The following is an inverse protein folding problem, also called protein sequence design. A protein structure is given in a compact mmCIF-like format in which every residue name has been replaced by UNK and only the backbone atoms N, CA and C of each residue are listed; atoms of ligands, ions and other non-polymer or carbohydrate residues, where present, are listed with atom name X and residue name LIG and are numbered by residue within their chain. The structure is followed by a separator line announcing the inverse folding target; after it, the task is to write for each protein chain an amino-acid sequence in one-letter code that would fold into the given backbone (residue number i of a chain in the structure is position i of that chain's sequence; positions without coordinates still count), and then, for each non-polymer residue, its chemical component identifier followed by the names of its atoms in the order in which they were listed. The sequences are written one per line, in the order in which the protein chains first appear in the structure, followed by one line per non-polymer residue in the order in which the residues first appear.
data_IF_465295333054
#
_entry.id   IF_465295333054
#
_cell.length_a   1.000
_cell.length_b   1.000
_cell.length_c   1.000
_cell.angle_alpha   90.00
_cell.angle_beta   90.00
_cell.angle_gamma   90.00
#
_symmetry.space_group_name_H-M   'P 1'
#
loop_
_entity.id
_entity.type
_entity.pdbx_description
1 polymer ?
#
# COMPACT_ATOMS: atom_id res chain seq x y z
N UNK A 1 -28.07 -8.51 16.24
CA UNK A 1 -27.23 -8.58 15.57
C UNK A 1 -25.75 -9.65 15.51
N UNK A 2 -25.00 -8.55 15.97
CA UNK A 2 -23.73 -8.94 16.56
C UNK A 2 -23.53 -10.08 17.46
N UNK A 3 -24.16 -9.67 18.34
CA UNK A 3 -24.43 -10.68 19.35
C UNK A 3 -24.99 -12.25 19.20
N UNK A 4 -26.13 -12.53 17.93
CA UNK A 4 -27.22 -13.07 17.82
C UNK A 4 -26.26 -13.96 16.29
N UNK A 5 -25.33 -13.56 15.91
CA UNK A 5 -24.80 -13.74 14.90
C UNK A 5 -23.59 -15.14 15.47
N UNK A 6 -22.61 -14.29 15.65
CA UNK A 6 -21.23 -14.58 16.32
C UNK A 6 -19.83 -13.62 16.18
N UNK A 7 -19.15 -13.38 17.24
CA UNK A 7 -17.86 -13.01 16.89
C UNK A 7 -17.53 -13.38 15.64
N UNK A 8 -16.75 -12.14 15.46
CA UNK A 8 -15.88 -12.33 13.91
C UNK A 8 -14.90 -12.67 14.29
N UNK A 9 -14.57 -13.73 13.60
CA UNK A 9 -12.79 -14.70 13.53
C UNK A 9 -12.51 -14.32 12.84
N UNK A 10 -10.98 -13.49 12.82
CA UNK A 10 -9.98 -14.18 11.69
C UNK A 10 -8.96 -14.78 12.01
N UNK A 11 -8.51 -15.32 10.73
CA UNK A 11 -7.56 -16.47 10.92
C UNK A 11 -5.99 -15.66 11.46
N UNK A 12 -5.49 -16.91 12.34
CA UNK A 12 -4.09 -16.07 13.14
C UNK A 12 -3.04 -15.62 12.12
N UNK A 13 -3.07 -15.76 11.00
CA UNK A 13 -2.16 -15.56 9.87
C UNK A 13 -2.41 -13.91 9.72
N UNK A 14 -3.95 -13.56 9.51
CA UNK A 14 -4.24 -12.27 9.27
C UNK A 14 -3.90 -11.49 10.69
N UNK A 15 -4.28 -12.11 12.07
CA UNK A 15 -4.45 -11.18 12.85
C UNK A 15 -3.02 -10.64 13.25
N UNK A 16 -1.43 -11.82 12.78
CA UNK A 16 -0.63 -11.77 12.90
C UNK A 16 -0.01 -10.11 12.05
N UNK A 17 -0.72 -10.06 10.40
CA UNK A 17 -0.03 -8.99 9.74
C UNK A 17 -0.60 -7.95 10.35
N UNK A 18 -2.23 -8.09 10.73
CA UNK A 18 -2.70 -6.92 11.52
C UNK A 18 -1.30 -6.07 12.58
N UNK A 19 -0.86 -7.00 13.51
CA UNK A 19 0.24 -7.06 14.91
C UNK A 19 1.19 -6.26 13.96
N UNK A 20 2.12 -7.14 12.81
CA UNK A 20 2.91 -6.17 11.59
C UNK A 20 2.95 -5.15 11.18
N UNK A 21 1.35 -4.61 10.54
CA UNK A 21 1.10 -3.99 10.51
C UNK A 21 1.26 -2.38 11.48
N UNK A 22 0.27 -2.52 12.42
CA UNK A 22 0.34 -1.73 13.48
C UNK A 22 1.74 -1.47 14.25
N UNK A 23 2.92 -2.73 14.39
CA UNK A 23 4.27 -2.55 14.74
C UNK A 23 5.06 -1.61 13.90
N UNK A 24 5.01 -2.28 12.72
CA UNK A 24 5.44 -0.68 11.52
C UNK A 24 5.10 0.57 11.83
N UNK A 25 3.80 0.17 11.58
CA UNK A 25 3.06 2.59 12.00
C UNK A 25 3.77 2.97 13.00
N UNK A 26 4.06 2.15 14.35
CA UNK A 26 4.53 2.90 15.35
C UNK A 26 6.27 2.57 15.22
N UNK A 27 7.06 1.83 14.51
CA UNK A 27 8.42 2.38 14.15
C UNK A 27 8.71 3.53 12.87
N UNK A 28 7.57 3.52 11.95
CA UNK A 28 7.87 4.65 11.75
C UNK A 28 7.49 5.76 11.93
N UNK A 29 6.89 5.73 12.77
CA UNK A 29 7.28 7.46 13.92
C UNK A 29 8.49 7.48 13.78
N UNK A 30 8.69 6.33 15.27
CA UNK A 30 10.22 6.68 15.83
C UNK A 30 11.24 6.69 15.05
N UNK A 31 11.15 5.83 13.92
CA UNK A 31 12.57 5.62 13.53
C UNK A 31 12.81 7.12 12.52
N UNK A 32 11.53 7.82 12.03
CA UNK A 32 11.63 9.04 11.70
C UNK A 32 12.40 10.36 12.52
N UNK A 33 11.84 10.18 13.66
CA UNK A 33 11.98 10.93 14.73
C UNK A 33 13.45 10.89 15.23
N UNK A 34 13.61 9.73 15.48
CA UNK A 34 14.95 9.19 15.92
C UNK A 34 16.27 9.90 14.54
N UNK A 35 16.46 9.06 13.59
CA UNK A 35 17.38 9.15 12.67
C UNK A 35 16.93 10.26 11.57
N UNK A 36 16.12 10.42 11.19
CA UNK A 36 15.90 11.77 10.56
C UNK A 36 15.58 13.27 10.96
N UNK A 37 14.94 13.16 12.14
CA UNK A 37 14.07 14.83 12.74
C UNK A 37 14.70 15.97 12.55
N UNK A 38 16.51 16.15 12.78
CA UNK A 38 17.42 16.74 12.69
C UNK A 38 17.46 17.29 11.27
N UNK A 39 17.49 16.22 10.56
CA UNK A 39 17.41 16.78 9.18
C UNK A 39 16.46 17.30 8.14
N UNK A 40 14.90 16.99 8.66
CA UNK A 40 14.06 17.24 8.73
C UNK A 40 13.47 18.60 9.00
N UNK A 41 14.12 18.87 10.43
CA UNK A 41 14.11 20.15 10.75
C UNK A 41 14.85 21.36 9.96
N UNK A 42 15.87 20.37 9.49
CA UNK A 42 17.10 21.34 8.80
C UNK A 42 16.19 21.85 7.76
N UNK A 43 16.02 20.99 7.09
CA UNK A 43 15.39 21.11 5.80
C UNK A 43 14.13 22.05 5.98
N UNK A 44 13.00 21.83 6.55
CA UNK A 44 11.98 22.42 7.09
C UNK A 44 12.55 24.11 7.25
N UNK A 45 13.82 24.62 7.88
CA UNK A 45 14.34 25.71 8.13
C UNK A 45 14.86 26.54 6.79
N UNK A 46 15.48 25.44 6.32
CA UNK A 46 16.44 25.71 5.08
C UNK A 46 16.05 25.73 3.57
N UNK A 47 14.23 25.58 3.57
CA UNK A 47 13.56 24.88 2.29
C UNK A 47 13.98 26.22 1.54
N UNK A 48 14.95 27.53 1.25
CA UNK A 48 14.79 28.56 0.49
C UNK A 48 16.24 28.72 -0.06
N UNK A 49 17.29 27.97 0.79
CA UNK A 49 18.85 28.26 0.68
C UNK A 49 19.34 26.63 1.11
N UNK A 50 19.72 25.75 0.02
CA UNK A 50 21.32 25.33 0.19
C UNK A 50 21.52 24.63 -1.39
N UNK A 51 22.50 24.60 -2.13
CA UNK A 51 23.43 24.28 -2.68
C UNK A 51 22.67 23.16 -3.99
N UNK A 52 22.72 24.07 -4.99
CA UNK A 52 22.27 23.54 -6.05
C UNK A 52 22.59 22.87 -6.77
N UNK A 53 22.43 21.30 -7.08
CA UNK A 53 22.95 20.06 -7.40
C UNK A 53 23.18 20.42 -8.91
N UNK A 54 23.97 19.99 -9.89
CA UNK A 54 23.65 20.04 -11.64
C UNK A 54 22.58 19.90 -11.76
N UNK A 55 21.75 19.01 -11.17
CA UNK A 55 20.74 19.00 -12.49
C UNK A 55 19.50 20.06 -11.90
N UNK A 56 19.70 20.76 -10.35
CA UNK A 56 19.47 21.81 -10.60
C UNK A 56 19.03 22.97 -10.85
N UNK A 57 20.42 23.26 -11.11
CA UNK A 57 21.19 24.42 -12.60
C UNK A 57 21.08 24.16 -13.57
N UNK A 58 20.76 22.97 -14.11
CA UNK A 58 19.95 22.81 -15.07
C UNK A 58 18.81 22.37 -15.12
N UNK A 59 18.03 22.91 -14.63
CA UNK A 59 16.50 22.83 -14.16
C UNK A 59 15.68 24.29 -14.14
N UNK A 60 17.13 25.26 -13.80
CA UNK A 60 16.77 26.63 -13.37
C UNK A 60 16.49 27.08 -14.65
N UNK A 61 16.68 27.01 -15.76
CA UNK A 61 16.23 27.35 -17.16
C UNK A 61 14.80 27.15 -17.64
N UNK A 62 14.34 26.21 -17.03
CA UNK A 62 12.85 25.88 -16.70
C UNK A 62 11.90 26.88 -16.09
N UNK A 63 10.89 27.03 -16.42
CA UNK A 63 10.09 27.81 -15.94
C UNK A 63 9.25 26.77 -14.82
N UNK A 64 9.33 27.31 -13.45
CA UNK A 64 8.55 26.70 -12.28
C UNK A 64 6.82 26.46 -12.40
N UNK A 65 6.43 25.69 -11.98
CA UNK A 65 4.60 25.49 -12.10
C UNK A 65 4.41 26.52 -10.58
N UNK A 66 3.24 27.55 -11.08
CA UNK A 66 3.21 28.35 -9.60
C UNK A 66 2.34 27.82 -8.43
N UNK A 67 2.77 27.91 -7.79
CA UNK A 67 1.97 27.30 -6.48
C UNK A 67 0.27 27.30 -6.49
N UNK A 68 0.17 28.26 -7.27
CA UNK A 68 -1.37 28.73 -7.36
C UNK A 68 -2.38 27.55 -8.36
N UNK A 69 -1.12 26.91 -8.92
CA UNK A 69 -2.19 25.93 -9.99
C UNK A 69 -2.44 24.24 -9.00
N UNK A 70 -1.42 24.60 -8.36
CA UNK A 70 -1.79 23.36 -7.07
C UNK A 70 -2.91 23.47 -6.16
N UNK A 71 -3.00 24.73 -5.88
CA UNK A 71 -3.62 25.23 -5.04
C UNK A 71 -5.47 25.19 -5.42
N UNK A 72 -5.33 25.48 -6.71
CA UNK A 72 -6.73 25.42 -7.49
C UNK A 72 -7.21 24.19 -7.62
N UNK A 73 -6.31 22.76 -7.79
CA UNK A 73 -6.77 21.65 -8.51
C UNK A 73 -6.91 21.14 -6.99
N UNK A 74 -6.28 21.63 -5.55
CA UNK A 74 -6.97 20.92 -4.83
C UNK A 74 -8.07 21.47 -4.11
N UNK A 75 -7.94 22.50 -4.28
CA UNK A 75 -9.43 23.06 -4.10
C UNK A 75 -10.58 22.56 -4.77
N UNK A 76 -10.11 22.29 -6.55
CA UNK A 76 -11.17 21.50 -6.92
C UNK A 76 -11.46 20.43 -6.42
N UNK A 77 -10.43 19.88 -6.40
CA UNK A 77 -10.54 18.20 -5.92
C UNK A 77 -11.26 18.23 -4.65
N UNK A 78 -11.23 18.81 -3.80
CA UNK A 78 -11.60 18.90 -2.16
C UNK A 78 -13.39 19.33 -2.55
N UNK A 79 -13.41 19.98 -3.55
CA UNK A 79 -15.15 20.82 -3.31
C UNK A 79 -15.70 19.33 -3.96
N UNK A 80 -15.03 18.46 -5.18
CA UNK A 80 -15.83 17.35 -5.77
C UNK A 80 -15.85 16.23 -4.44
N UNK A 81 -14.80 16.36 -3.62
CA UNK A 81 -14.86 15.27 -2.89
C UNK A 81 -15.61 15.15 -1.66
N UNK A 82 -16.40 17.17 -1.60
CA UNK A 82 -17.95 17.37 -0.35
C UNK A 82 -18.52 17.36 -0.76
N UNK A 83 -18.84 17.49 -2.60
CA UNK A 83 -20.08 16.82 -2.79
C UNK A 83 -20.42 15.55 -3.63
N UNK A 84 -19.11 14.77 -3.39
CA UNK A 84 -19.48 13.23 -2.81
C UNK A 84 -20.13 12.45 -1.96
N UNK A 85 -19.59 12.99 -1.18
CA UNK A 85 -19.82 12.63 0.64
C UNK A 85 -21.46 12.94 0.81
N UNK A 86 -21.45 14.28 0.32
CA UNK A 86 -23.34 15.07 1.13
C UNK A 86 -24.34 14.60 -0.11
N UNK A 87 -23.93 14.36 -1.54
CA UNK A 87 -25.18 14.45 -2.04
C UNK A 87 -25.06 12.66 -2.59
N UNK A 88 -24.48 11.71 -2.00
CA UNK A 88 -24.24 10.10 -2.04
C UNK A 88 -24.70 9.69 -0.61
N UNK A 89 -25.24 8.59 -0.24
CA UNK A 89 -25.55 8.16 0.90
C UNK A 89 -24.35 7.31 1.43
N UNK A 90 -23.13 8.18 1.80
CA UNK A 90 -21.84 7.73 2.09
C UNK A 90 -22.00 7.23 3.68
N UNK A 91 -23.02 7.90 4.50
CA UNK A 91 -23.30 7.67 6.05
C UNK A 91 -21.97 8.41 6.56
N UNK A 92 -21.16 9.26 6.07
CA UNK A 92 -19.99 10.06 6.42
C UNK A 92 -20.36 11.17 6.20
N UNK A 93 -19.92 11.64 8.00
CA UNK A 93 -19.79 13.39 8.17
C UNK A 93 -18.63 14.25 7.38
N UNK A 94 -19.25 15.00 7.05
CA UNK A 94 -18.61 15.91 5.74
C UNK A 94 -16.93 16.18 7.11
N UNK A 95 -17.25 16.68 7.70
CA UNK A 95 -16.32 17.04 8.44
C UNK A 95 -14.60 15.76 8.86
N UNK A 96 -15.41 14.30 8.82
CA UNK A 96 -14.57 13.38 8.64
C UNK A 96 -13.34 13.58 7.57
N UNK A 97 -13.68 14.29 6.32
CA UNK A 97 -13.69 14.06 5.04
C UNK A 97 -11.79 15.24 5.48
N UNK A 98 -11.75 16.04 6.55
CA UNK A 98 -11.06 17.41 6.94
C UNK A 98 -10.00 16.67 7.61
N UNK A 99 -10.48 15.08 8.62
CA UNK A 99 -9.57 14.45 9.05
C UNK A 99 -8.85 13.66 8.64
N UNK A 100 -9.24 13.05 7.13
CA UNK A 100 -8.61 12.74 6.19
C UNK A 100 -7.99 13.09 5.58
N UNK A 101 -7.71 14.32 5.48
CA UNK A 101 -6.98 15.07 4.04
C UNK A 101 -5.50 15.20 5.78
N UNK A 102 -5.99 15.81 6.86
CA UNK A 102 -4.80 16.48 7.78
C UNK A 102 -4.01 15.15 8.13
N UNK A 103 -4.94 13.65 8.12
CA UNK A 103 -4.14 12.59 9.02
C UNK A 103 -3.44 11.63 7.25
N UNK A 104 -3.24 12.06 6.18
CA UNK A 104 -2.87 11.86 4.77
C UNK A 104 -1.67 12.62 4.75
N UNK A 105 -1.89 13.92 5.79
CA UNK A 105 -0.85 14.80 5.52
C UNK A 105 0.20 14.95 6.16
N UNK A 106 0.14 14.75 7.42
CA UNK A 106 0.73 14.05 8.73
C UNK A 106 1.54 12.60 8.55
N UNK A 107 0.96 11.75 7.93
CA UNK A 107 1.63 10.52 7.48
C UNK A 107 2.43 10.75 6.01
N UNK A 108 2.29 11.54 5.26
CA UNK A 108 2.81 12.07 3.94
C UNK A 108 4.50 12.01 4.00
N UNK A 109 4.82 12.66 5.02
CA UNK A 109 6.18 12.96 5.20
C UNK A 109 7.19 11.75 5.86
N UNK A 110 6.32 10.74 6.84
CA UNK A 110 6.98 9.56 7.56
C UNK A 110 7.65 8.85 6.48
N UNK A 111 6.23 8.52 5.60
CA UNK A 111 6.04 7.57 4.77
C UNK A 111 7.29 7.55 3.65
N UNK A 112 7.16 9.21 3.18
CA UNK A 112 7.61 9.07 2.01
C UNK A 112 9.52 9.17 2.33
N UNK A 113 9.72 9.88 3.41
CA UNK A 113 11.14 9.17 4.19
C UNK A 113 11.64 7.42 3.60
N UNK A 114 10.67 6.88 4.49
CA UNK A 114 11.25 5.36 4.59
C UNK A 114 10.99 4.94 3.09
N UNK A 115 9.82 5.57 2.40
CA UNK A 115 9.72 4.85 0.69
C UNK A 115 11.01 5.58 -0.02
N UNK A 116 11.29 6.36 0.82
CA UNK A 116 12.76 7.06 -0.17
C UNK A 116 13.81 6.28 0.34
N UNK A 117 14.32 6.03 1.17
CA UNK A 117 15.18 4.73 1.66
C UNK A 117 15.48 3.54 1.14
N UNK A 118 14.04 3.28 1.67
CA UNK A 118 13.92 1.40 0.96
C UNK A 118 13.03 0.85 0.23
N UNK A 119 12.46 2.12 -0.80
CA UNK A 119 11.96 1.67 -1.65
C UNK A 119 10.71 1.13 -1.33
N UNK A 120 10.51 0.64 -0.42
CA UNK A 120 9.04 0.19 0.42
C UNK A 120 7.81 1.45 0.64
N UNK A 121 6.77 0.92 0.36
CA UNK A 121 5.66 1.96 0.50
C UNK A 121 4.73 0.91 1.61
N UNK A 122 4.48 1.50 2.70
CA UNK A 122 4.13 1.16 4.01
C UNK A 122 2.78 1.49 3.76
N UNK A 123 1.36 0.93 4.34
CA UNK A 123 0.16 1.59 3.94
C UNK A 123 -0.62 1.52 5.46
N UNK A 124 -1.60 2.64 5.54
CA UNK A 124 -2.09 3.53 6.75
C UNK A 124 -3.17 2.90 6.21
N UNK A 125 -4.03 2.38 5.21
CA UNK A 125 -5.00 2.03 5.40
C UNK A 125 -5.28 2.03 6.20
N UNK A 126 -5.26 1.09 7.60
CA UNK A 126 -5.18 0.34 9.06
C UNK A 126 -5.77 1.52 9.80
N UNK A 127 -4.90 2.45 9.91
CA UNK A 127 -4.69 3.32 10.99
C UNK A 127 -5.91 4.31 10.46
N UNK A 128 -6.36 4.70 8.92
CA UNK A 128 -7.84 5.59 8.74
C UNK A 128 -8.82 4.65 8.39
N UNK A 129 -8.88 3.33 8.40
CA UNK A 129 -9.88 2.60 9.45
C UNK A 129 -10.10 2.51 10.69
N UNK A 130 -9.46 2.58 11.32
CA UNK A 130 -9.03 2.75 12.82
C UNK A 130 -9.72 3.98 13.10
N UNK A 131 -9.69 5.28 12.93
CA UNK A 131 -10.35 6.55 12.98
C UNK A 131 -11.24 6.69 13.17
N UNK A 132 -11.74 6.40 11.79
CA UNK A 132 -12.97 6.31 11.58
C UNK A 132 -13.74 5.61 12.11
N UNK A 133 -13.47 4.13 12.29
CA UNK A 133 -14.10 3.19 13.01
C UNK A 133 -14.54 3.93 14.69
N UNK A 134 -13.68 4.56 15.02
CA UNK A 134 -13.79 4.92 16.39
C UNK A 134 -15.09 5.68 16.14
N UNK A 135 -14.66 7.12 15.35
CA UNK A 135 -15.42 8.02 15.19
C UNK A 135 -17.07 7.75 14.88
N UNK A 136 -17.16 6.90 14.28
CA UNK A 136 -18.75 6.53 13.43
C UNK A 136 -18.85 4.61 13.10
N UNK A 137 -18.75 3.77 14.28
CA UNK A 137 -18.90 2.79 14.34
C UNK A 137 -20.30 2.24 13.61
N UNK A 138 -20.68 1.49 12.87
CA UNK A 138 -21.61 0.67 12.00
C UNK A 138 -21.79 1.17 11.10
N UNK A 139 -20.72 2.12 10.06
CA UNK A 139 -21.05 2.56 9.09
C UNK A 139 -19.40 2.16 7.71
N UNK A 140 -19.88 1.19 7.24
CA UNK A 140 -18.94 0.52 6.63
C UNK A 140 -18.34 0.98 5.09
N UNK A 141 -19.64 1.79 4.87
CA UNK A 141 -19.20 2.37 3.05
C UNK A 141 -18.29 3.71 3.57
N UNK A 142 -18.52 4.45 4.86
CA UNK A 142 -18.46 5.61 5.02
C UNK A 142 -16.26 5.20 5.80
N UNK A 143 -16.33 4.24 6.25
CA UNK A 143 -15.38 3.51 6.39
C UNK A 143 -14.41 3.92 5.12
N UNK A 144 -14.55 2.97 4.20
CA UNK A 144 -14.07 2.74 2.76
C UNK A 144 -14.00 4.35 2.34
N UNK A 145 -14.60 5.23 2.30
CA UNK A 145 -14.43 6.36 1.78
C UNK A 145 -13.07 6.81 2.26
N UNK A 146 -13.88 7.02 3.99
CA UNK A 146 -12.47 7.84 4.62
C UNK A 146 -11.17 7.14 4.34
N UNK A 147 -10.71 5.86 4.36
CA UNK A 147 -9.63 5.26 4.02
C UNK A 147 -9.00 5.44 2.24
N UNK A 148 -9.93 5.60 1.52
CA UNK A 148 -9.64 6.38 0.25
C UNK A 148 -8.80 7.31 0.11
N UNK A 149 -9.56 8.24 1.50
CA UNK A 149 -9.19 9.78 0.98
C UNK A 149 -7.89 9.87 2.16
N UNK A 150 -7.80 8.91 2.75
CA UNK A 150 -6.67 9.20 3.83
C UNK A 150 -5.22 8.49 3.12
N UNK A 151 -5.25 7.31 2.56
CA UNK A 151 -4.11 6.18 1.84
C UNK A 151 -4.18 6.45 1.04
N UNK A 152 -4.94 6.33 -0.11
CA UNK A 152 -4.42 6.70 -1.58
C UNK A 152 -3.78 7.96 -1.55
N UNK A 153 -4.80 9.33 -0.76
CA UNK A 153 -4.04 10.04 -1.60
C UNK A 153 -2.27 10.38 -1.08
N UNK A 154 -2.01 9.53 0.23
CA UNK A 154 -0.65 9.32 0.98
C UNK A 154 0.37 8.23 -0.38
N UNK A 155 -0.82 7.83 -0.92
CA UNK A 155 0.04 6.84 -2.27
C UNK A 155 0.24 8.02 -3.33
N UNK A 156 -0.73 8.57 -3.47
CA UNK A 156 -0.31 8.90 -5.10
C UNK A 156 0.10 10.15 -5.07
N UNK A 157 0.29 10.56 -3.46
CA UNK A 157 1.63 11.90 -3.49
C UNK A 157 2.64 11.22 -3.87
N UNK A 158 3.24 10.07 -3.36
CA UNK A 158 4.55 9.18 -3.42
C UNK A 158 4.52 8.97 -4.64
N UNK A 159 3.90 8.50 -5.53
CA UNK A 159 4.04 8.38 -7.19
C UNK A 159 4.34 10.16 -7.69
N UNK A 160 3.58 10.92 -7.53
CA UNK A 160 3.89 12.25 -7.84
C UNK A 160 4.72 12.81 -7.49
N UNK A 161 5.45 12.80 -6.14
CA UNK A 161 6.82 12.68 -6.06
C UNK A 161 8.30 12.18 -6.50
N UNK A 162 7.64 10.77 -6.95
CA UNK A 162 8.77 9.61 -7.41
C UNK A 162 8.33 10.35 -8.84
N UNK A 163 7.31 10.71 -9.56
CA UNK A 163 7.49 11.13 -11.22
C UNK A 163 8.26 12.66 -11.32
N UNK A 164 7.93 13.42 -9.86
CA UNK A 164 8.88 15.10 -9.86
C UNK A 164 10.14 14.51 -10.08
N UNK A 165 11.26 13.47 -9.54
CA UNK A 165 12.13 13.02 -9.17
C UNK A 165 12.87 12.51 -10.94
N UNK A 166 12.04 11.77 -11.37
CA UNK A 166 11.95 11.50 -12.33
C UNK A 166 12.48 12.52 -13.64
N UNK A 167 10.92 13.18 -13.89
CA UNK A 167 11.28 14.55 -14.73
C UNK A 167 12.33 15.48 -14.43
N UNK A 168 12.77 15.60 -13.08
CA UNK A 168 14.02 16.59 -12.60
C UNK A 168 15.55 15.67 -13.39
N UNK A 169 15.30 14.57 -12.97
CA UNK A 169 17.13 13.40 -14.05
C UNK A 169 16.69 13.68 -15.39
N UNK A 170 15.06 13.49 -15.97
CA UNK A 170 15.35 13.41 -17.41
C UNK A 170 15.12 14.69 -17.96
N UNK A 171 15.32 16.07 -17.30
CA UNK A 171 15.22 17.58 -17.64
C UNK A 171 13.97 17.66 -18.15
N UNK A 172 12.56 17.07 -18.02
CA UNK A 172 10.95 17.65 -18.63
C UNK A 172 10.82 18.75 -17.87
N UNK A 173 10.47 19.97 -18.82
CA UNK A 173 9.93 21.35 -18.08
C UNK A 173 8.60 21.19 -17.11
N UNK A 174 8.77 21.56 -15.94
CA UNK A 174 7.65 20.98 -14.99
C UNK A 174 6.02 21.43 -14.86
N UNK A 175 6.30 22.20 -16.20
CA UNK A 175 4.77 22.82 -16.42
C UNK A 175 3.94 21.49 -17.04
N UNK A 176 5.34 21.11 -18.47
CA UNK A 176 4.62 20.31 -19.25
C UNK A 176 3.93 18.91 -18.35
N UNK A 177 5.08 18.14 -17.77
CA UNK A 177 4.96 17.79 -16.39
C UNK A 177 3.40 17.75 -15.74
N UNK A 178 3.23 18.97 -15.50
CA UNK A 178 1.86 18.90 -14.65
C UNK A 178 0.66 19.00 -15.50
N UNK A 179 0.94 19.20 -16.83
CA UNK A 179 -0.63 18.98 -17.88
C UNK A 179 -0.56 17.06 -18.08
N UNK A 180 0.54 16.97 -18.06
CA UNK A 180 0.26 15.14 -18.70
C UNK A 180 -0.33 14.56 -17.15
N UNK A 181 0.21 14.69 -16.25
CA UNK A 181 -0.30 13.97 -15.20
C UNK A 181 -1.52 14.39 -15.17
N UNK A 182 -2.27 15.49 -15.16
CA UNK A 182 -3.49 15.82 -14.94
C UNK A 182 -4.48 15.33 -15.82
N UNK A 183 -4.29 15.77 -17.16
CA UNK A 183 -4.86 14.84 -18.30
C UNK A 183 -4.64 13.52 -18.53
N UNK A 184 -3.41 12.94 -18.16
CA UNK A 184 -3.61 10.94 -17.71
C UNK A 184 -4.87 10.86 -16.67
N UNK A 185 -4.66 11.34 -15.59
CA UNK A 185 -5.60 11.50 -14.48
C UNK A 185 -6.96 11.18 -14.42
N UNK A 186 -7.14 12.37 -15.47
CA UNK A 186 -8.46 12.39 -15.97
C UNK A 186 -9.11 11.57 -16.89
N UNK A 187 -8.20 10.72 -18.14
CA UNK A 187 -8.60 9.80 -19.03
C UNK A 187 -8.61 8.84 -18.10
N UNK A 188 -7.37 8.26 -16.91
CA UNK A 188 -7.46 6.96 -16.14
C UNK A 188 -8.47 6.90 -15.60
N UNK A 189 -8.99 7.96 -14.60
CA UNK A 189 -10.33 7.93 -13.60
C UNK A 189 -11.75 7.50 -15.21
N UNK A 190 -11.71 8.07 -16.15
CA UNK A 190 -12.98 7.60 -17.14
C UNK A 190 -12.89 6.16 -17.30
N UNK A 191 -11.58 6.29 -18.17
CA UNK A 191 -11.35 4.58 -18.49
C UNK A 191 -11.50 3.36 -17.09
N UNK A 192 -11.01 3.83 -16.07
CA UNK A 192 -10.93 2.85 -14.93
C UNK A 192 -12.54 2.67 -14.38
N UNK A 193 -13.46 3.75 -14.14
CA UNK A 193 -14.91 3.87 -14.35
C UNK A 193 -15.48 2.95 -15.31
N UNK A 194 -15.35 3.48 -16.49
CA UNK A 194 -15.75 3.02 -17.82
C UNK A 194 -15.74 1.78 -17.23
N UNK A 195 -14.35 0.54 -17.38
CA UNK A 195 -14.02 -0.29 -17.24
C UNK A 195 -14.77 -0.92 -16.03
N UNK A 196 -15.04 -0.92 -14.99
CA UNK A 196 -15.89 -0.90 -13.84
C UNK A 196 -16.79 -1.57 -14.18
N UNK A 197 -17.54 -0.27 -14.85
CA UNK A 197 -18.87 -0.61 -15.21
C UNK A 197 -19.31 -1.51 -16.24
N UNK A 198 -18.71 -1.71 -17.58
CA UNK A 198 -18.40 -2.51 -18.13
C UNK A 198 -18.58 -4.26 -17.72
N UNK A 199 -17.47 -4.05 -17.10
CA UNK A 199 -17.26 -5.64 -15.79
C UNK A 199 -18.19 -5.95 -15.35
N UNK A 200 -18.74 -5.13 -14.86
CA UNK A 200 -20.35 -5.25 -13.62
C UNK A 200 -21.43 -5.72 -14.60
N UNK A 201 -21.44 -5.10 -15.57
CA UNK A 201 -22.70 -5.32 -16.53
C UNK A 201 -22.48 -6.43 -17.52
N UNK A 202 -21.67 -6.73 -17.70
CA UNK A 202 -21.01 -7.75 -18.80
C UNK A 202 -21.14 -9.49 -18.29
N UNK A 203 -20.56 -9.48 -17.52
CA UNK A 203 -19.85 -10.64 -16.69
C UNK A 203 -21.48 -11.01 -15.20
N UNK A 204 -22.17 -12.39 -15.43
CA UNK A 204 -23.02 -12.12 -14.36
C UNK A 204 -21.85 -12.99 -13.32
N UNK A 205 -22.41 -12.60 -11.75
CA UNK A 205 -21.97 -12.94 -10.49
C UNK A 205 -20.72 -12.64 -10.79
N UNK A 206 -20.14 -12.00 -11.07
CA UNK A 206 -18.63 -11.46 -11.17
C UNK A 206 -18.04 -11.27 -9.88
N UNK A 207 -16.84 -11.18 -9.32
CA UNK A 207 -16.13 -11.61 -7.92
C UNK A 207 -16.90 -12.62 -6.91
N UNK A 208 -17.43 -14.04 -7.73
CA UNK A 208 -17.56 -14.82 -7.18
C UNK A 208 -16.89 -16.19 -7.24
N UNK A 209 -16.62 -17.20 -6.88
CA UNK A 209 -15.82 -18.18 -7.04
C UNK A 209 -16.66 -19.05 -8.61
N UNK A 210 -17.79 -18.65 -8.75
CA UNK A 210 -18.19 -19.20 -9.77
C UNK A 210 -18.11 -18.56 -11.30
N UNK A 211 -17.51 -17.38 -11.21
CA UNK A 211 -17.40 -16.81 -12.80
C UNK A 211 -15.65 -17.07 -12.56
N UNK A 212 -15.39 -17.93 -12.07
CA UNK A 212 -13.61 -17.82 -12.30
C UNK A 212 -13.13 -17.60 -14.11
N UNK A 213 -12.24 -16.69 -14.38
CA UNK A 213 -11.31 -16.33 -13.91
C UNK A 213 -11.81 -14.62 -13.24
N UNK A 214 -12.41 -14.22 -12.92
CA UNK A 214 -13.11 -12.98 -12.73
C UNK A 214 -13.77 -13.22 -11.14
N UNK A 215 -12.33 -13.63 -10.62
CA UNK A 215 -12.42 -13.11 -9.32
C UNK A 215 -11.64 -11.98 -8.83
N UNK A 216 -12.43 -11.23 -7.89
CA UNK A 216 -11.86 -10.13 -7.37
C UNK A 216 -11.07 -9.97 -5.91
N UNK A 217 -10.32 -10.47 -5.57
CA UNK A 217 -9.84 -10.65 -4.16
C UNK A 217 -9.39 -9.49 -3.82
N UNK A 218 -8.82 -8.72 -4.26
CA UNK A 218 -8.26 -7.02 -3.38
C UNK A 218 -10.03 -6.41 -3.31
N UNK A 219 -10.72 -6.36 -4.13
CA UNK A 219 -11.79 -5.74 -4.20
C UNK A 219 -12.59 -6.30 -2.30
N UNK A 220 -12.72 -7.68 -2.38
CA UNK A 220 -13.32 -8.62 -1.23
C UNK A 220 -12.68 -8.33 -0.25
N UNK A 221 -11.31 -7.95 -0.01
CA UNK A 221 -10.06 -7.90 1.15
C UNK A 221 -10.24 -6.65 1.94
N UNK A 222 -11.05 -5.59 0.32
CA UNK A 222 -11.08 -4.06 0.91
C UNK A 222 -12.68 -3.99 1.33
N UNK A 223 -13.41 -4.46 0.81
CA UNK A 223 -14.87 -4.49 1.44
C UNK A 223 -14.43 -5.21 3.38
N UNK A 224 -14.02 -6.39 3.46
CA UNK A 224 -13.81 -7.19 5.11
C UNK A 224 -13.26 -6.54 5.58
N UNK A 225 -12.43 -6.00 5.00
CA UNK A 225 -11.82 -4.62 6.32
C UNK A 225 -12.56 -3.79 6.60
N UNK A 226 -13.34 -3.40 6.13
CA UNK A 226 -14.36 -1.85 6.43
C UNK A 226 -15.73 -2.59 7.11
N UNK A 227 -16.02 -4.31 6.83
CA UNK A 227 -16.61 -4.77 8.03
C UNK A 227 -15.73 -4.37 9.59
N UNK A 228 -15.21 -5.36 9.62
CA UNK A 228 -13.87 -5.36 10.68
C UNK A 228 -14.32 -3.84 11.45
N UNK A 229 -12.97 -2.65 10.54
CA UNK A 229 -13.34 -1.29 11.10
C UNK A 229 -14.44 -0.70 11.41
N UNK A 230 -14.98 -0.78 10.05
CA UNK A 230 -16.46 -0.04 10.11
C UNK A 230 -17.78 -0.06 10.33
N UNK A 231 -18.03 -1.77 10.50
CA UNK A 231 -18.96 -2.14 11.06
C UNK A 231 -18.80 -2.26 12.40
N UNK A 232 -18.22 -3.30 13.09
CA UNK A 232 -17.57 -4.10 14.48
C UNK A 232 -17.27 -2.65 14.98
N UNK A 233 -16.57 -2.16 14.65
CA UNK A 233 -15.46 -1.10 14.99
C UNK A 233 -14.52 -1.32 15.94
N UNK A 234 -13.63 -0.59 16.06
CA UNK A 234 -12.41 -1.17 17.24
C UNK A 234 -13.04 -1.24 18.34
N UNK A 235 -13.46 -0.34 19.08
CA UNK A 235 -13.88 -0.58 20.41
C UNK A 235 -14.63 -2.04 21.14
N UNK A 236 -15.05 -2.40 20.04
CA UNK A 236 -15.83 -3.67 19.96
C UNK A 236 -14.42 -5.04 20.20
N UNK A 237 -14.09 -4.53 18.47
CA UNK A 237 -12.76 -5.46 18.60
C UNK A 237 -11.86 -5.85 19.22
N UNK A 238 -11.44 -4.92 19.92
CA UNK A 238 -10.36 -5.00 20.91
C UNK A 238 -10.95 -4.53 22.66
N UNK A 239 -12.38 -4.89 22.94
CA UNK A 239 -13.01 -4.93 24.14
C UNK A 239 -12.47 -6.05 24.90
N UNK A 240 -12.31 -5.69 26.59
CA UNK A 240 -11.84 -6.52 27.27
C UNK A 240 -12.03 -8.27 27.16
N UNK A 241 -13.13 -8.81 27.03
CA UNK A 241 -13.38 -10.06 26.67
C UNK A 241 -13.06 -10.15 24.99
N UNK A 242 -12.39 -9.55 24.53
CA UNK A 242 -12.03 -10.12 22.89
C UNK A 242 -10.27 -10.67 22.67
N UNK A 243 -10.64 -11.70 21.73
CA UNK A 243 -9.24 -12.45 21.67
C UNK A 243 -8.64 -11.73 21.11
N UNK A 244 -8.34 -10.70 20.77
CA UNK A 244 -7.57 -9.49 19.78
C UNK A 244 -7.29 -8.10 20.36
N UNK A 245 -7.58 -8.69 21.77
CA UNK A 245 -7.11 -7.41 22.91
C UNK A 245 -5.41 -6.90 22.51
N UNK A 246 -4.86 -8.28 22.37
CA UNK A 246 -3.37 -8.13 22.46
C UNK A 246 -2.64 -7.24 20.95
N UNK A 247 -3.47 -6.93 19.83
CA UNK A 247 -3.09 -6.46 18.80
C UNK A 247 -2.99 -4.72 18.90
N UNK A 248 -3.51 -3.62 19.77
CA UNK A 248 -3.12 -2.47 19.60
C UNK A 248 -1.66 -2.36 20.58
N UNK A 249 -1.19 -3.53 21.51
CA UNK A 249 0.08 -3.22 21.69
C UNK A 249 1.73 -3.40 20.88
N UNK A 250 0.98 -4.08 19.78
CA UNK A 250 1.92 -4.30 19.02
C UNK A 250 2.28 -2.44 18.26
N UNK A 251 1.32 -1.73 18.33
CA UNK A 251 1.62 -0.10 17.71
C UNK A 251 2.86 0.20 19.23
N UNK A 252 2.89 0.13 20.65
CA UNK A 252 3.60 0.66 21.11
C UNK A 252 4.97 -0.42 21.21
N UNK A 253 4.83 -1.57 20.99
CA UNK A 253 6.23 -2.23 20.87
C UNK A 253 6.59 -1.49 19.58
N UNK A 254 5.85 -1.60 18.15
CA UNK A 254 6.66 -0.79 16.99
C UNK A 254 7.07 0.47 17.57
N UNK A 255 6.58 1.26 18.40
CA UNK A 255 7.17 2.45 18.77
C UNK A 255 8.43 2.86 19.94
N UNK A 256 8.59 1.92 20.28
CA UNK A 256 9.47 1.44 21.54
C UNK A 256 10.89 0.81 20.55
N UNK A 257 10.44 -0.32 19.87
CA UNK A 257 11.84 -1.15 18.98
C UNK A 257 13.00 -0.43 18.17
N UNK A 258 12.28 0.91 17.57
CA UNK A 258 13.50 1.79 17.25
C UNK A 258 14.47 2.66 18.24
N UNK A 259 14.13 2.28 19.39
CA UNK A 259 14.86 3.15 20.33
C UNK A 259 16.04 2.27 20.66
N UNK A 260 15.81 1.13 21.55
CA UNK A 260 17.19 -0.01 21.46
C UNK A 260 18.46 -0.09 20.58
N UNK A 261 17.69 0.07 18.92
CA UNK A 261 18.44 -0.13 17.98
C UNK A 261 19.14 0.76 17.55
N UNK A 262 18.56 1.98 17.77
CA UNK A 262 19.15 3.30 17.80
C UNK A 262 20.54 3.81 18.91
N UNK A 263 19.90 3.41 20.00
CA UNK A 263 20.95 3.69 21.05
C UNK A 263 22.44 2.80 20.65
N UNK A 264 22.20 1.91 20.35
CA UNK A 264 22.94 0.50 20.23
C UNK A 264 23.63 0.86 18.68
N UNK A 265 23.29 1.60 17.68
CA UNK A 265 23.95 2.22 16.45
C UNK A 265 24.52 3.65 16.95
N UNK A 266 23.85 4.17 17.68
CA UNK A 266 25.25 5.48 18.16
C UNK A 266 26.31 4.86 19.60
N UNK A 267 26.22 3.71 20.20
CA UNK A 267 26.73 3.52 20.75
C UNK A 267 27.80 2.31 19.89
N UNK A 268 27.78 1.92 19.03
CA UNK A 268 28.44 1.06 18.35
C UNK A 268 28.67 1.11 16.67
N UNK A 269 28.65 2.31 16.32
CA UNK A 269 28.70 2.87 14.49
C UNK A 269 28.92 1.95 14.24
N UNK A 270 29.96 1.01 14.00
CA UNK A 270 31.02 0.16 13.02
C UNK A 270 30.43 -1.21 13.33
N UNK A 271 29.07 -1.21 13.94
CA UNK A 271 28.65 -2.41 14.17
C UNK A 271 27.53 -2.77 12.95
N UNK A 272 26.98 -4.08 12.77
CA UNK A 272 25.97 -4.34 11.70
C UNK A 272 24.52 -4.03 12.17
N UNK A 273 24.38 -3.64 13.52
CA UNK A 273 23.21 -3.15 13.86
C UNK A 273 22.83 -1.61 13.41
N UNK A 274 23.70 -0.84 13.26
CA UNK A 274 23.78 0.43 12.67
C UNK A 274 23.05 -0.08 11.14
N UNK A 275 22.46 -0.95 10.68
CA UNK A 275 22.23 -0.94 8.92
C UNK A 275 20.53 -1.79 9.59
N UNK A 276 20.52 -1.94 10.74
CA UNK A 276 19.01 -2.52 10.74
C UNK A 276 18.23 -1.46 10.50
N UNK A 277 17.32 -1.83 9.74
CA UNK A 277 16.21 -1.18 9.64
C UNK A 277 14.39 -1.61 10.36
N UNK A 278 14.44 -0.89 11.61
CA UNK A 278 13.43 -1.47 12.49
C UNK A 278 12.03 -1.48 11.71
N UNK A 279 12.01 -0.34 10.85
CA UNK A 279 10.20 0.02 10.03
C UNK A 279 10.09 -1.12 8.98
N UNK A 280 11.22 -1.31 8.35
CA UNK A 280 11.19 -2.45 7.28
C UNK A 280 11.01 -4.02 7.71
N UNK A 281 11.92 -3.84 8.89
CA UNK A 281 11.45 -5.47 9.37
C UNK A 281 9.83 -5.99 9.94
N UNK A 282 9.64 -4.22 10.72
CA UNK A 282 7.89 -4.80 11.12
C UNK A 282 7.38 -4.66 9.76
N UNK A 283 7.45 -4.04 8.61
CA UNK A 283 6.38 -4.23 7.75
C UNK A 283 6.40 -5.52 7.17
N UNK A 284 7.26 -6.52 7.58
CA UNK A 284 7.02 -7.90 7.27
C UNK A 284 6.96 -8.20 5.49
N UNK A 285 6.75 -9.62 5.36
CA UNK A 285 6.92 -9.66 3.85
C UNK A 285 5.32 -9.47 3.56
N UNK A 286 5.71 -8.09 2.54
CA UNK A 286 4.29 -7.98 2.35
C UNK A 286 4.68 -8.67 0.52
N UNK A 287 3.62 -8.99 -0.41
CA UNK A 287 2.13 -8.51 0.59
C UNK A 287 1.27 -9.69 0.85
N UNK A 288 0.32 -8.85 2.19
CA UNK A 288 -0.49 -9.91 2.76
C UNK A 288 -1.81 -10.33 1.84
N UNK A 289 -2.85 -10.78 2.61
CA UNK A 289 -3.79 -11.83 1.88
C UNK A 289 -4.20 -10.40 1.14
N UNK A 290 -4.91 -11.13 -0.15
CA UNK A 290 -4.94 -12.20 -0.56
C UNK A 290 -3.99 -12.63 -1.74
N UNK A 291 -3.11 -12.55 -1.30
CA UNK A 291 -1.70 -12.86 -2.36
C UNK A 291 -1.61 -14.52 -2.05
N UNK A 292 -0.83 -15.23 -2.53
CA UNK A 292 -0.79 -16.66 -2.51
C UNK A 292 -0.27 -17.28 -1.81
N UNK A 293 -0.39 -17.90 -1.06
CA UNK A 293 0.81 -18.85 0.03
C UNK A 293 2.23 -18.85 -0.37
N UNK A 294 2.23 -19.57 -1.90
CA UNK A 294 4.02 -19.72 -2.48
C UNK A 294 4.24 -18.38 -3.00
N UNK A 295 3.96 -17.26 -3.14
CA UNK A 295 4.30 -15.73 -3.60
C UNK A 295 5.56 -15.53 -2.11
N UNK A 296 5.40 -16.00 -1.24
CA UNK A 296 6.52 -15.25 0.01
C UNK A 296 7.74 -16.31 -0.12
N UNK A 297 7.33 -17.45 -0.11
CA UNK A 297 8.54 -18.90 -0.66
C UNK A 297 9.46 -18.63 -1.68
N UNK A 298 8.91 -18.23 -2.79
CA UNK A 298 9.60 -17.88 -4.15
C UNK A 298 10.29 -16.37 -4.32
N UNK A 299 9.38 -15.31 -3.42
CA UNK A 299 10.51 -14.55 -3.51
C UNK A 299 11.52 -14.33 -2.72
N UNK A 300 11.55 -15.29 -1.73
CA UNK A 300 12.79 -15.22 -0.89
C UNK A 300 13.42 -15.81 -1.08
N UNK A 301 13.35 -17.39 -1.99
CA UNK A 301 14.25 -18.10 -2.66
C UNK A 301 14.86 -17.36 -4.07
N UNK A 302 13.77 -16.25 -4.93
CA UNK A 302 14.37 -15.56 -6.16
C UNK A 302 15.35 -14.76 -5.54
N UNK A 303 15.20 -14.02 -4.15
CA UNK A 303 15.74 -12.66 -3.40
C UNK A 303 17.14 -13.35 -2.50
N UNK A 304 17.08 -14.34 -2.44
CA UNK A 304 18.39 -14.97 -1.87
C UNK A 304 19.12 -15.35 -3.13
N UNK A 305 18.72 -16.16 -4.52
CA UNK A 305 19.49 -16.59 -5.56
C UNK A 305 20.38 -14.93 -6.09
N UNK A 306 19.79 -14.25 -6.65
CA UNK A 306 19.96 -12.78 -7.14
C UNK A 306 21.15 -12.23 -5.45
N UNK A 307 20.41 -11.79 -4.61
CA UNK A 307 21.05 -11.33 -3.67
C UNK A 307 22.25 -11.74 -3.31
N UNK A 308 22.48 -12.99 -2.82
CA UNK A 308 22.95 -13.67 -1.84
C UNK A 308 24.03 -14.27 -2.82
N UNK A 309 23.64 -15.55 -4.06
CA UNK A 309 24.73 -15.95 -4.68
C UNK A 309 25.10 -15.68 -6.10
N UNK A 310 24.13 -15.00 -6.87
CA UNK A 310 24.52 -14.24 -7.97
C UNK A 310 25.51 -12.99 -7.71
N UNK A 311 25.13 -11.83 -6.55
CA UNK A 311 26.36 -10.84 -6.21
C UNK A 311 27.37 -11.32 -5.43
N UNK A 312 27.62 -12.70 -5.20
CA UNK A 312 28.67 -12.97 -4.48
C UNK A 312 29.70 -13.48 -5.62
N UNK A 313 29.11 -14.21 -6.50
CA UNK A 313 29.80 -14.58 -7.57
C UNK A 313 30.11 -14.00 -9.34
N UNK A 314 29.29 -13.13 -8.92
CA UNK A 314 29.15 -12.04 -10.57
C UNK A 314 28.72 -10.94 -10.08
N UNK A 315 29.88 -10.62 -9.34
CA UNK A 315 29.24 -8.82 -8.52
C UNK A 315 29.15 -8.11 -9.71
N UNK A 316 29.45 -8.09 -11.18
CA UNK A 316 30.11 -7.24 -11.74
C UNK A 316 28.52 -6.87 -12.75
N UNK A 317 28.23 -8.55 -13.29
CA UNK A 317 26.54 -8.92 -13.50
C UNK A 317 25.82 -7.84 -12.88
N UNK A 318 25.93 -7.90 -11.68
CA UNK A 318 24.74 -7.78 -10.90
C UNK A 318 24.24 -6.37 -10.81
N UNK A 319 25.56 -5.77 -10.67
CA UNK A 319 25.21 -4.35 -10.41
C UNK A 319 24.77 -3.81 -12.14
N UNK A 320 25.39 -4.22 -13.13
CA UNK A 320 24.86 -3.73 -14.27
C UNK A 320 23.43 -4.26 -14.98
N UNK A 321 23.13 -5.63 -14.59
CA UNK A 321 21.47 -6.05 -14.87
C UNK A 321 20.90 -6.28 -14.25
N UNK A 322 21.22 -6.28 -12.82
CA UNK A 322 20.01 -7.12 -11.86
C UNK A 322 19.17 -5.90 -11.85
N UNK A 323 18.95 -4.92 -12.07
CA UNK A 323 17.64 -3.70 -11.89
C UNK A 323 17.05 -3.88 -13.21
N UNK A 324 17.82 -3.51 -14.33
CA UNK A 324 17.13 -4.11 -15.92
C UNK A 324 16.30 -5.65 -15.79
N UNK A 325 16.87 -6.86 -15.51
CA UNK A 325 15.94 -7.51 -15.65
C UNK A 325 15.09 -7.99 -14.90
N UNK A 326 14.76 -7.25 -13.40
CA UNK A 326 13.53 -7.14 -12.72
C UNK A 326 12.74 -6.43 -13.54
N UNK A 327 13.00 -4.66 -14.32
CA UNK A 327 12.21 -4.53 -14.72
C UNK A 327 11.92 -5.15 -15.99
N UNK A 328 12.34 -6.28 -17.07
CA UNK A 328 12.11 -6.83 -17.49
C UNK A 328 11.13 -7.71 -17.52
N UNK A 329 11.33 -8.86 -16.13
CA UNK A 329 10.26 -9.32 -16.04
C UNK A 329 8.75 -8.86 -15.53
N UNK A 330 9.18 -7.59 -15.06
CA UNK A 330 7.52 -6.60 -14.71
C UNK A 330 6.87 -6.24 -15.83
N UNK A 331 7.96 -5.95 -16.63
CA UNK A 331 6.95 -5.39 -18.14
C UNK A 331 6.58 -6.73 -18.50
N UNK A 332 7.19 -8.23 -18.52
CA UNK A 332 6.77 -9.08 -19.50
C UNK A 332 5.38 -9.68 -18.66
N UNK A 333 5.58 -9.95 -17.38
CA UNK A 333 4.27 -10.26 -16.38
C UNK A 333 3.03 -9.68 -17.18
N UNK A 334 3.67 -8.31 -17.30
CA UNK A 334 2.23 -6.88 -17.90
C UNK A 334 1.85 -7.24 -19.02
N UNK A 335 2.83 -7.39 -20.08
CA UNK A 335 2.69 -7.91 -22.04
C UNK A 335 1.95 -9.29 -22.03
N UNK A 336 2.52 -10.34 -21.27
CA UNK A 336 1.50 -11.66 -21.04
C UNK A 336 0.29 -11.79 -20.78
N UNK A 337 -0.08 -11.04 -19.81
CA UNK A 337 -1.12 -10.65 -19.24
C UNK A 337 -2.25 -10.06 -20.15
N UNK A 338 -2.09 -9.10 -20.58
CA UNK A 338 -2.70 -8.78 -21.80
C UNK A 338 -2.77 -10.07 -23.53
N UNK A 339 -1.38 -10.69 -23.36
CA UNK A 339 -1.87 -11.85 -24.56
C UNK A 339 -2.84 -12.66 -23.83
N UNK A 340 -2.63 -13.04 -22.49
CA UNK A 340 -3.71 -14.26 -22.18
C UNK A 340 -5.16 -13.73 -22.07
N UNK A 341 -5.35 -12.63 -21.47
CA UNK A 341 -6.64 -11.86 -21.67
C UNK A 341 -7.52 -12.24 -22.99
N UNK A 342 -6.66 -11.43 -24.14
CA UNK A 342 -7.36 -11.63 -25.40
C UNK A 342 -7.20 -12.75 -26.38
N UNK A 343 -5.91 -13.51 -25.88
CA UNK A 343 -6.20 -14.63 -26.72
C UNK A 343 -6.95 -15.67 -25.75
N UNK A 344 -7.00 -16.32 -25.07
CA UNK A 344 -7.81 -16.88 -24.06
C UNK A 344 -9.00 -16.95 -23.32
N UNK A 345 -8.76 -16.16 -22.49
CA UNK A 345 -9.83 -15.67 -21.43
C UNK A 345 -11.16 -14.92 -22.28
N UNK A 346 -11.07 -13.78 -23.22
CA UNK A 346 -11.91 -13.32 -23.95
C UNK A 346 -12.78 -14.96 -24.83
N UNK A 347 -12.05 -15.31 -25.45
CA UNK A 347 -12.61 -16.24 -26.25
C UNK A 347 -12.74 -17.88 -25.60
N UNK A 348 -13.15 -17.96 -24.11
CA UNK A 348 -13.36 -18.53 -23.24
C UNK A 348 -12.66 -19.92 -23.54
N UNK A 349 -11.21 -20.24 -24.02
CA UNK A 349 -10.40 -20.53 -24.34
C UNK A 349 -9.66 -21.52 -22.65
N UNK A 350 -10.00 -22.73 -22.20
CA UNK A 350 -9.50 -23.25 -20.73
C UNK A 350 -8.16 -23.63 -21.27
N UNK A 351 -6.92 -23.24 -20.59
CA UNK A 351 -5.78 -23.52 -20.94
C UNK A 351 -5.10 -25.00 -20.02
N UNK A 352 -4.84 -25.84 -20.39
CA UNK A 352 -4.68 -27.21 -20.33
C UNK A 352 -3.80 -26.91 -18.77
N UNK A 353 -4.55 -27.99 -18.36
CA UNK A 353 -3.90 -28.17 -16.77
C UNK A 353 -2.52 -29.01 -17.06
N UNK A 354 -1.71 -28.69 -16.02
CA UNK A 354 -0.10 -28.85 -16.02
C UNK A 354 0.28 -28.55 -15.18
N UNK A 355 1.72 -28.82 -14.83
CA UNK A 355 2.25 -29.34 -13.44
C UNK A 355 2.37 -27.58 -12.49
N UNK A 356 2.17 -26.50 -13.22
CA UNK A 356 2.21 -25.18 -12.98
C UNK A 356 0.84 -24.34 -12.53
N UNK A 357 -0.07 -24.97 -13.19
CA UNK A 357 -1.60 -24.88 -13.16
C UNK A 357 -2.54 -26.24 -12.96
N UNK A 358 -2.46 -26.14 -11.06
CA UNK A 358 -3.07 -27.52 -10.94
C UNK A 358 -5.11 -27.04 -11.49
N UNK A 359 -5.72 -28.53 -11.63
CA UNK A 359 -6.85 -28.46 -11.11
C UNK A 359 -7.82 -27.73 -10.56
N UNK A 360 -7.23 -27.87 -8.79
CA UNK A 360 -7.75 -27.54 -7.71
C UNK A 360 -7.40 -26.94 -6.87
N UNK A 361 -6.10 -26.03 -6.78
CA UNK A 361 -5.68 -24.85 -6.29
C UNK A 361 -4.90 -24.06 -7.13
N UNK A 362 -5.21 -22.83 -7.43
CA UNK A 362 -4.46 -21.74 -8.00
C UNK A 362 -2.89 -22.24 -7.81
N UNK A 363 -2.71 -22.13 -6.30
CA UNK A 363 -1.43 -22.58 -5.70
C UNK A 363 -0.61 -23.78 -5.62
N UNK A 364 -1.18 -24.45 -5.85
CA UNK A 364 -0.98 -26.03 -5.86
C UNK A 364 -0.80 -26.28 -4.22
N UNK A 365 -1.41 -25.56 -3.18
CA UNK A 365 -1.39 -25.81 -1.82
C UNK A 365 -2.64 -26.17 -1.35
N UNK A 366 -2.95 -27.46 -1.37
CA UNK A 366 -5.02 -28.02 -0.83
C UNK A 366 -5.01 -27.64 0.61
N UNK A 367 -3.80 -27.56 1.06
CA UNK A 367 -4.56 -27.40 2.34
C UNK A 367 -4.19 -25.86 3.03
N UNK A 368 -4.42 -25.13 1.64
CA UNK A 368 -4.01 -23.76 1.74
C UNK A 368 -5.60 -23.04 2.88
N UNK A 369 -6.66 -23.79 2.20
CA UNK A 369 -7.95 -23.05 3.53
C UNK A 369 -8.13 -23.91 4.37
N UNK A 370 -7.16 -24.95 5.05
CA UNK A 370 -7.26 -26.02 5.89
C UNK A 370 -6.68 -25.32 7.16
N UNK A 371 -7.21 -25.51 8.75
CA UNK A 371 -6.36 -24.55 9.58
C UNK A 371 -5.69 -26.00 9.87
N UNK A 372 -4.98 -25.72 11.42
CA UNK A 372 -3.60 -26.44 11.59
C UNK A 372 -4.59 -28.03 12.57
N UNK A 373 -5.86 -28.09 12.55
CA UNK A 373 -6.64 -29.36 12.38
C UNK A 373 -7.17 -30.33 11.39
N UNK A 374 -6.59 -29.28 9.64
CA UNK A 374 -7.15 -30.09 8.86
C UNK A 374 -8.64 -29.81 8.63
N UNK A 375 -9.75 -28.71 9.37
CA UNK A 375 -10.73 -28.60 8.76
C UNK A 375 -10.45 -27.56 7.84
N UNK A 376 -11.43 -27.25 6.97
CA UNK A 376 -11.09 -25.79 6.30
C UNK A 376 -12.24 -24.65 6.78
N UNK A 377 -11.64 -23.86 6.76
CA UNK A 377 -12.10 -22.16 7.16
C UNK A 377 -13.08 -21.56 7.02
N UNK A 378 -12.99 -21.72 5.46
CA UNK A 378 -13.77 -20.98 4.30
C UNK A 378 -15.07 -22.08 3.57
N UNK A 379 -15.33 -23.62 4.66
CA UNK A 379 -16.28 -24.19 3.74
C UNK A 379 -17.50 -23.92 5.38
#
# INVERSE_FOLDING_TARGET
AYADYSPIRITGFFAVCYGQGLAALGAIITHTILYNGKEVWARIKSARQDTDDIHAKLMDKYKEVPDLWYAILFIIALALSFVTIILWPSNMPWWTLIIAVILAFVWLLPIGIITAITSQSPSISMISEWIFGVIRPGNPIGNMMFKTYGYITVRQALLFAQDLKLGHYMKIPPREMFTFQIVGTIIASFVSLGTTNYLMNSIPNICTNAAYPWTCPNAGLFGASSVIWGLIGPNKFFAHDSLYRGLPYFFLCGFLAPIPVYLLARRYPNSWVAKINVPVFMLGPTPYPPAPTNVMPCWTFIGFIFNFVVKRRASAWWKKYNYVLSSALDSGVAISAIVIFFAFQYSNIQFPTWWGNGSETVDQCPLATANWNGTDVYA
#
